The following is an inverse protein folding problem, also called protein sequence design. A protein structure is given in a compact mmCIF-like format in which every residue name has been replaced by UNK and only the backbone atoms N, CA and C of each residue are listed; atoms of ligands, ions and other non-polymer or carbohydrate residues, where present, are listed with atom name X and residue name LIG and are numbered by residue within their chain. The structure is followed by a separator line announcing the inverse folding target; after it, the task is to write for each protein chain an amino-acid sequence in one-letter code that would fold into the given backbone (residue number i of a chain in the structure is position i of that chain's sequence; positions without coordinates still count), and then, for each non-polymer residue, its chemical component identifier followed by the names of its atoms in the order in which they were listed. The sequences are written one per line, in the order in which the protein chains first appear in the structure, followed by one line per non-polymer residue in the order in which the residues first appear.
data_IF_969826004497
#
_entry.id   IF_969826004497
#
_cell.length_a   1.000
_cell.length_b   1.000
_cell.length_c   1.000
_cell.angle_alpha   90.00
_cell.angle_beta   90.00
_cell.angle_gamma   90.00
#
_symmetry.space_group_name_H-M   'P 1'
#
loop_
_entity.id
_entity.type
_entity.pdbx_description
1 polymer ?
#
# COMPACT_ATOMS: atom_id res chain seq x y z
N UNK A 1 -4.84 15.77 19.30
CA UNK A 1 -3.87 14.51 19.52
C UNK A 1 -3.66 13.47 18.72
N UNK A 2 -2.61 13.16 18.07
CA UNK A 2 -2.66 12.13 16.59
C UNK A 2 -3.33 10.72 17.15
N UNK A 3 -2.92 9.77 18.15
CA UNK A 3 -3.70 8.69 18.23
C UNK A 3 -5.30 8.90 18.37
N UNK A 4 -6.07 7.94 17.44
CA UNK A 4 -7.00 7.87 17.34
C UNK A 4 -7.47 6.55 16.47
N UNK A 5 -8.83 6.05 17.28
CA UNK A 5 -9.53 4.95 16.61
C UNK A 5 -10.04 5.23 14.92
N UNK A 6 -10.41 6.16 14.67
CA UNK A 6 -10.90 6.98 13.43
C UNK A 6 -9.94 7.17 12.25
N UNK A 7 -7.99 7.15 12.83
CA UNK A 7 -7.60 7.40 11.60
C UNK A 7 -7.48 5.66 10.53
N UNK A 8 -6.70 6.25 9.68
CA UNK A 8 -6.28 5.36 8.37
C UNK A 8 -5.13 4.75 8.28
N UNK A 9 -4.94 3.49 8.08
CA UNK A 9 -3.66 3.24 7.65
C UNK A 9 -3.82 2.80 6.41
N UNK A 10 -2.96 3.35 5.58
CA UNK A 10 -2.74 3.05 4.17
C UNK A 10 -1.27 2.43 3.51
N UNK A 11 -1.23 1.11 3.21
CA UNK A 11 -0.38 0.22 2.67
C UNK A 11 -0.33 0.39 1.03
N UNK A 12 0.99 -0.36 0.92
CA UNK A 12 1.53 -0.42 -0.93
C UNK A 12 2.60 -1.21 -0.37
N UNK A 13 2.71 -2.48 -1.45
CA UNK A 13 3.15 -3.95 -1.28
C UNK A 13 3.87 -3.69 -2.64
N UNK A 14 5.34 -3.94 -2.66
CA UNK A 14 5.80 -3.87 -4.23
C UNK A 14 5.93 -5.86 -4.04
N UNK A 15 6.09 -6.54 -4.86
CA UNK A 15 5.95 -7.69 -5.40
C UNK A 15 6.76 -8.50 -6.44
N UNK A 16 6.82 -9.68 -6.23
CA UNK A 16 7.61 -10.49 -7.70
C UNK A 16 6.70 -10.95 -8.29
N UNK A 17 5.28 -10.52 -8.26
CA UNK A 17 4.44 -10.83 -9.59
C UNK A 17 2.85 -11.16 -8.24
N UNK A 18 1.82 -11.92 -9.85
CA UNK A 18 0.50 -11.43 -8.71
C UNK A 18 0.32 -12.45 -7.69
N UNK A 19 0.58 -13.41 -7.81
CA UNK A 19 0.07 -14.88 -7.11
C UNK A 19 0.52 -14.95 -6.00
N UNK A 20 0.04 -14.40 -4.79
CA UNK A 20 0.72 -15.02 -3.45
C UNK A 20 1.46 -16.70 -2.91
N UNK A 21 0.55 -17.35 -3.70
CA UNK A 21 1.92 -19.11 -3.67
C UNK A 21 3.10 -19.05 -4.58
N UNK A 22 2.98 -18.22 -5.27
CA UNK A 22 4.46 -18.27 -5.95
C UNK A 22 5.56 -17.02 -5.59
N UNK A 23 5.24 -15.86 -5.70
CA UNK A 23 6.05 -14.98 -5.67
C UNK A 23 5.99 -14.29 -4.15
N UNK A 24 6.72 -13.42 -3.82
CA UNK A 24 7.21 -12.57 -2.49
C UNK A 24 7.02 -11.37 -2.66
N UNK A 25 6.88 -10.79 -1.13
CA UNK A 25 6.68 -8.82 -0.99
C UNK A 25 8.51 -8.86 -0.79
N UNK A 26 8.61 -7.99 -1.74
CA UNK A 26 9.82 -6.98 -1.98
C UNK A 26 9.82 -5.78 -1.63
N UNK A 27 8.64 -4.80 -1.40
CA UNK A 27 8.33 -3.51 -0.92
C UNK A 27 7.68 -3.78 0.40
N UNK A 28 7.14 -2.76 1.05
CA UNK A 28 6.82 -2.09 2.01
C UNK A 28 6.52 -0.92 2.03
N UNK A 29 5.42 -0.03 2.18
CA UNK A 29 5.35 1.11 2.47
C UNK A 29 4.06 1.46 3.68
N UNK A 30 4.06 2.24 4.51
CA UNK A 30 2.58 2.73 5.20
C UNK A 30 2.32 4.29 5.27
N UNK A 31 1.39 4.51 5.27
CA UNK A 31 0.93 6.62 5.82
C UNK A 31 -0.06 5.78 6.62
N UNK A 32 -0.60 6.65 8.02
CA UNK A 32 -1.70 6.78 8.66
C UNK A 32 -1.84 8.44 8.39
N UNK A 33 -3.00 8.35 8.02
CA UNK A 33 -3.77 10.05 8.00
C UNK A 33 -5.31 9.99 9.01
N UNK A 34 -5.41 10.75 9.26
CA UNK A 34 -6.81 11.38 10.26
C UNK A 34 -7.74 10.41 9.41
N UNK A 35 -9.23 11.09 9.92
CA UNK A 35 -10.22 10.50 9.01
C UNK A 35 -10.58 11.47 7.61
N UNK A 36 -10.01 12.53 7.74
CA UNK A 36 -10.29 13.73 6.91
C UNK A 36 -9.03 13.52 5.70
N UNK A 37 -8.83 12.94 5.80
CA UNK A 37 -7.46 12.41 4.96
C UNK A 37 -6.15 13.27 4.73
N UNK A 38 -6.18 13.79 5.79
CA UNK A 38 -4.56 14.79 6.58
C UNK A 38 -3.87 13.51 6.75
N UNK A 39 -2.12 13.73 5.85
CA UNK A 39 -1.18 12.33 6.49
C UNK A 39 -0.69 13.39 7.69
N UNK A 40 -0.55 12.47 8.60
CA UNK A 40 -0.26 12.44 9.99
C UNK A 40 0.80 12.06 10.03
N UNK A 41 1.55 10.89 9.55
CA UNK A 41 2.98 10.55 9.72
C UNK A 41 2.65 9.52 8.05
N UNK A 42 4.27 8.84 7.76
CA UNK A 42 5.08 8.47 7.00
C UNK A 42 5.58 7.42 7.63
N UNK A 43 5.36 6.21 7.47
CA UNK A 43 5.99 4.66 8.61
C UNK A 43 7.16 4.59 7.50
N UNK A 44 7.79 3.46 7.76
CA UNK A 44 9.09 3.20 7.23
C UNK A 44 8.88 2.40 5.98
N UNK A 45 9.93 2.84 4.83
CA UNK A 45 9.79 1.96 3.39
C UNK A 45 10.66 1.27 3.69
N UNK A 46 10.33 0.12 3.23
CA UNK A 46 11.24 -1.19 3.65
C UNK A 46 11.43 -2.45 2.32
N UNK A 47 12.77 -1.97 1.64
CA UNK A 47 13.02 -3.59 1.23
C UNK A 47 12.81 -4.68 1.82
N UNK A 48 12.25 -5.07 1.50
CA UNK A 48 12.09 -7.02 2.38
C UNK A 48 12.96 -7.93 1.11
N UNK A 49 14.15 -8.55 1.97
CA UNK A 49 15.29 -9.43 1.53
C UNK A 49 14.19 -10.68 0.42
N UNK A 50 14.64 -11.18 -0.19
CA UNK A 50 14.83 -12.25 -1.16
C UNK A 50 16.17 -12.72 -1.83
N UNK A 51 15.71 -14.22 -1.70
CA UNK A 51 17.12 -14.70 -2.97
C UNK A 51 17.00 -14.86 -4.50
N UNK A 52 18.44 -14.49 -4.85
CA UNK A 52 18.03 -14.52 -6.32
C UNK A 52 17.33 -15.17 -7.17
N UNK A 53 16.62 -16.31 -6.72
CA UNK A 53 15.88 -17.86 -7.02
C UNK A 53 14.27 -17.15 -6.80
N UNK A 54 13.82 -16.48 -5.74
CA UNK A 54 13.02 -15.34 -6.05
C UNK A 54 12.70 -14.13 -6.93
N UNK A 55 13.84 -13.69 -6.78
CA UNK A 55 13.45 -12.21 -7.58
C UNK A 55 13.36 -12.99 -9.00
N UNK A 56 14.07 -14.03 -9.68
CA UNK A 56 14.48 -14.47 -10.95
C UNK A 56 12.75 -15.77 -11.52
N UNK A 57 11.80 -15.14 -10.55
CA UNK A 57 10.07 -15.33 -10.85
C UNK A 57 9.72 -14.09 -11.32
N UNK A 58 10.26 -12.91 -11.24
CA UNK A 58 9.93 -12.19 -12.09
C UNK A 58 9.35 -12.42 -12.97
N UNK A 59 8.68 -11.44 -13.65
CA UNK A 59 8.11 -11.63 -15.22
C UNK A 59 9.00 -10.53 -15.61
N UNK A 60 8.64 -9.96 -17.59
CA UNK A 60 9.42 -8.83 -17.79
C UNK A 60 9.26 -8.09 -17.22
N UNK A 61 7.77 -7.77 -16.79
CA UNK A 61 7.15 -6.43 -16.60
C UNK A 61 7.63 -5.72 -15.15
N UNK A 62 7.58 -7.02 -14.26
CA UNK A 62 8.29 -6.52 -12.92
C UNK A 62 9.94 -6.51 -13.19
N UNK A 63 10.57 -7.40 -13.46
CA UNK A 63 11.74 -7.28 -13.65
C UNK A 63 12.09 -5.65 -14.20
N UNK A 64 12.01 -5.59 -14.88
CA UNK A 64 11.56 -4.20 -15.89
C UNK A 64 11.66 -3.00 -15.05
N UNK A 65 9.91 -2.78 -14.21
CA UNK A 65 9.82 -2.07 -13.57
C UNK A 65 10.62 -1.74 -12.27
N UNK A 66 10.77 -2.69 -11.61
CA UNK A 66 11.40 -3.00 -10.48
C UNK A 66 13.81 -2.75 -10.18
N UNK A 67 13.93 -3.12 -11.53
CA UNK A 67 15.44 -2.91 -11.56
C UNK A 67 15.32 -1.02 -11.53
N UNK A 68 13.98 -0.61 -13.04
CA UNK A 68 14.48 0.87 -13.40
C UNK A 68 14.06 1.67 -11.79
N UNK A 69 12.99 1.14 -11.07
CA UNK A 69 12.93 1.97 -9.79
C UNK A 69 14.71 1.86 -8.57
N UNK A 70 15.22 0.83 -9.03
CA UNK A 70 16.45 0.70 -8.16
C UNK A 70 15.71 -0.44 -6.90
N UNK A 71 14.72 -0.31 -7.08
CA UNK A 71 14.14 -1.60 -5.91
C UNK A 71 14.76 -2.68 -5.95
N UNK A 72 15.01 -3.40 -6.88
CA UNK A 72 15.63 -5.10 -7.17
C UNK A 72 17.28 -4.57 -5.95
N UNK A 73 18.00 -3.46 -6.42
CA UNK A 73 19.18 -3.21 -5.82
C UNK A 73 19.23 -3.23 -4.14
N UNK A 74 17.50 -2.64 -4.14
CA UNK A 74 18.22 -2.26 -2.15
C UNK A 74 17.36 -3.65 -1.43
N UNK A 75 16.73 -4.54 -2.52
CA UNK A 75 16.00 -5.63 -2.06
C UNK A 75 17.53 -6.75 -1.56
N UNK A 76 18.56 -6.47 -2.86
CA UNK A 76 19.74 -7.40 -2.56
C UNK A 76 20.82 -6.60 -1.85
N UNK A 77 20.82 -4.89 -1.40
CA UNK A 77 22.26 -4.90 -0.64
C UNK A 77 21.48 -3.70 0.42
N UNK A 78 20.26 -3.59 0.81
CA UNK A 78 19.89 -2.75 1.45
C UNK A 78 18.31 -3.04 1.97
N UNK A 79 18.19 -3.92 2.51
CA UNK A 79 16.75 -4.60 2.99
C UNK A 79 16.72 -5.53 4.30
N UNK A 80 15.71 -5.56 4.78
CA UNK A 80 15.34 -6.35 6.00
C UNK A 80 14.61 -7.32 5.81
N UNK A 81 15.00 -8.41 6.73
CA UNK A 81 14.03 -9.69 7.17
C UNK A 81 12.44 -9.41 6.87
N UNK A 82 11.64 -10.33 6.35
CA UNK A 82 9.68 -10.46 6.20
C UNK A 82 9.89 -10.04 8.01
N UNK A 83 10.07 -11.13 8.80
CA UNK A 83 9.95 -10.39 9.85
C UNK A 83 10.01 -8.75 10.91
N UNK A 84 11.12 -8.47 10.31
CA UNK A 84 11.56 -7.48 10.78
C UNK A 84 11.02 -6.37 10.45
N UNK A 85 10.49 -6.10 9.10
CA UNK A 85 9.40 -5.31 8.21
C UNK A 85 8.07 -5.71 8.98
N UNK A 86 7.51 -6.86 9.30
CA UNK A 86 6.09 -6.99 10.15
C UNK A 86 6.31 -5.75 11.15
N UNK A 87 7.64 -6.22 12.54
CA UNK A 87 7.84 -5.68 13.65
C UNK A 87 8.08 -4.26 13.25
N UNK A 88 9.00 -3.90 12.35
CA UNK A 88 8.94 -2.42 11.80
C UNK A 88 7.73 -1.51 11.72
N UNK A 89 6.97 -2.23 10.99
CA UNK A 89 4.97 -1.57 10.44
C UNK A 89 4.50 -1.35 11.67
N UNK A 90 4.58 -2.30 12.64
CA UNK A 90 3.56 -2.66 13.69
C UNK A 90 3.79 -1.56 14.45
N UNK A 91 5.19 -1.66 15.22
CA UNK A 91 5.91 -0.55 16.27
C UNK A 91 5.22 0.73 15.54
N UNK A 92 5.50 1.23 14.46
CA UNK A 92 4.97 2.54 13.53
C UNK A 92 3.66 2.93 14.01
N UNK A 93 2.92 1.99 13.22
CA UNK A 93 1.67 1.84 13.66
C UNK A 93 0.51 1.89 15.36
N UNK A 94 1.27 1.91 16.04
CA UNK A 94 0.88 1.48 17.39
C UNK A 94 0.73 2.70 17.98
N UNK A 95 1.72 3.83 17.41
CA UNK A 95 2.01 5.16 18.08
C UNK A 95 0.48 6.07 17.45
N UNK A 96 -0.28 5.70 16.40
CA UNK A 96 -1.08 6.49 15.71
C UNK A 96 -2.87 5.88 15.71
N UNK A 97 -2.92 4.79 15.54
CA UNK A 97 -4.05 3.85 15.30
C UNK A 97 -4.21 2.47 16.48
N UNK A 98 -5.36 2.33 17.27
CA UNK A 98 -5.11 1.06 18.23
C UNK A 98 -5.44 -0.07 16.66
N UNK A 99 -4.86 -1.18 17.12
CA UNK A 99 -5.02 -2.49 16.55
C UNK A 99 -6.92 -2.93 16.06
N UNK A 100 -6.77 -3.24 15.43
CA UNK A 100 -8.40 -3.78 14.16
C UNK A 100 -8.92 -2.60 14.34
N UNK A 101 -9.13 -1.63 14.12
CA UNK A 101 -9.59 0.02 14.63
C UNK A 101 -9.64 0.41 12.67
N UNK A 102 -8.54 0.51 11.94
CA UNK A 102 -8.31 0.82 11.10
C UNK A 102 -8.84 -0.28 9.84
N UNK A 103 -9.37 -0.32 8.71
CA UNK A 103 -9.62 -0.34 7.38
C UNK A 103 -8.08 -0.81 7.00
N UNK A 104 -7.92 -1.72 6.02
CA UNK A 104 -6.68 -1.52 5.02
C UNK A 104 -7.22 -0.29 3.80
N UNK A 105 -6.49 0.45 3.54
CA UNK A 105 -6.65 1.36 2.98
C UNK A 105 -5.82 1.28 1.14
N UNK A 106 -5.72 1.49 0.24
CA UNK A 106 -5.00 2.06 -1.14
C UNK A 106 -6.19 1.53 -1.99
N UNK A 107 -5.10 1.57 -3.41
CA UNK A 107 -5.94 0.83 -4.70
C UNK A 107 -5.82 -0.20 -4.87
N UNK A 108 -6.98 -1.07 -5.40
CA UNK A 108 -7.21 -2.68 -5.42
C UNK A 108 -6.32 -3.52 -4.52
N UNK A 109 -6.86 -3.25 -2.98
CA UNK A 109 -5.87 -3.33 -1.44
C UNK A 109 -6.30 -4.62 -1.41
N UNK A 110 -7.01 -5.33 -2.20
CA UNK A 110 -7.50 -6.63 -1.62
C UNK A 110 -6.35 -7.78 -2.45
N UNK A 111 -5.70 -6.48 -3.62
CA UNK A 111 -3.91 -7.92 -4.06
C UNK A 111 -3.11 -7.96 -2.61
N UNK A 112 -2.99 -6.74 -2.28
CA UNK A 112 -2.03 -6.20 -1.39
C UNK A 112 -2.19 -7.14 0.51
N UNK A 113 -3.09 -7.04 0.23
CA UNK A 113 -4.33 -8.12 1.55
C UNK A 113 -3.62 -9.74 1.54
N UNK A 114 -3.83 -10.47 0.23
CA UNK A 114 -3.64 -11.40 0.06
C UNK A 114 -2.18 -11.93 0.39
N UNK A 115 -1.52 -11.01 -0.19
CA UNK A 115 0.54 -10.79 0.37
C UNK A 115 0.31 -11.08 1.71
N UNK A 116 -0.38 -9.90 2.57
CA UNK A 116 -0.25 -10.39 4.08
C UNK A 116 -0.93 -10.90 4.51
N UNK A 117 -1.92 -11.57 4.08
CA UNK A 117 -2.33 -12.95 4.80
C UNK A 117 -1.79 -14.52 4.25
N UNK A 118 -0.54 -14.17 3.64
CA UNK A 118 0.16 -14.91 3.31
C UNK A 118 1.55 -14.54 4.00
N UNK A 119 2.36 -13.63 3.98
CA UNK A 119 3.40 -13.36 4.60
C UNK A 119 3.51 -12.33 5.04
N UNK A 120 2.43 -12.19 5.88
CA UNK A 120 2.86 -10.97 7.36
C UNK A 120 1.59 -11.19 8.39
N UNK A 121 0.78 -12.33 8.86
CA UNK A 121 -0.31 -12.46 8.78
C UNK A 121 -0.43 -11.66 10.27
N UNK A 122 0.31 -11.43 10.93
CA UNK A 122 0.30 -10.65 12.29
C UNK A 122 0.47 -9.36 12.24
N UNK A 123 0.94 -8.69 10.59
CA UNK A 123 0.27 -7.24 10.38
C UNK A 123 -0.92 -7.49 9.84
N UNK A 124 -1.06 -8.45 8.58
CA UNK A 124 -2.50 -8.41 8.54
C UNK A 124 -3.79 -7.71 9.70
N UNK A 125 -3.24 -8.97 10.72
CA UNK A 125 -4.44 -9.00 12.03
C UNK A 125 -4.80 -7.70 12.53
N UNK A 126 -3.26 -6.75 12.49
CA UNK A 126 -3.22 -5.12 12.75
C UNK A 126 -4.31 -4.52 11.99
N UNK A 127 -4.76 -4.54 10.86
CA UNK A 127 -5.96 -4.26 10.39
C UNK A 127 -7.97 -4.81 10.75
N UNK A 128 -8.51 -4.06 10.55
CA UNK A 128 -10.15 -4.29 10.87
C UNK A 128 -10.40 -4.65 9.33
N UNK A 129 -11.39 -6.30 9.15
CA UNK A 129 -11.41 -6.92 8.20
C UNK A 129 -11.80 -6.22 7.34
N UNK A 130 -12.31 -4.90 7.11
CA UNK A 130 -13.01 -3.96 6.41
C UNK A 130 -11.91 -3.67 5.23
N UNK A 131 -12.00 -2.90 3.81
CA UNK A 131 -11.31 -2.31 2.51
C UNK A 131 -11.71 -1.12 2.75
N UNK A 132 -10.52 0.00 2.89
CA UNK A 132 -11.22 1.34 1.90
C UNK A 132 -10.69 1.29 0.22
N UNK A 133 -11.11 0.97 -0.34
CA UNK A 133 -10.35 0.85 -1.99
C UNK A 133 -11.00 2.14 -2.53
N UNK A 134 -10.13 2.36 -3.22
CA UNK A 134 -10.04 4.01 -3.48
C UNK A 134 -10.34 3.17 -5.18
N UNK A 135 -9.95 2.09 -6.10
CA UNK A 135 -10.01 2.02 -6.96
C UNK A 135 -11.24 1.50 -7.35
N UNK A 136 -12.08 1.31 -6.30
CA UNK A 136 -13.69 1.07 -5.84
C UNK A 136 -14.73 2.58 -6.77
N UNK A 137 -14.11 3.33 -6.27
CA UNK A 137 -14.49 4.76 -6.49
C UNK A 137 -14.55 5.03 -7.77
N UNK A 138 -13.08 4.86 -8.58
CA UNK A 138 -12.13 5.07 -9.82
C UNK A 138 -13.11 4.18 -10.78
N UNK A 139 -13.66 3.11 -10.50
CA UNK A 139 -14.44 2.28 -11.30
C UNK A 139 -15.96 2.45 -11.18
N UNK A 140 -16.44 3.08 -10.12
CA UNK A 140 -17.86 3.42 -10.05
C UNK A 140 -17.64 5.00 -10.91
N UNK A 141 -16.96 6.01 -10.83
CA UNK A 141 -17.06 7.13 -11.44
C UNK A 141 -16.84 6.87 -13.11
N UNK A 142 -16.39 5.60 -12.83
CA UNK A 142 -16.02 5.74 -14.91
C UNK A 142 -16.86 5.24 -15.63
N UNK A 143 -18.30 4.39 -14.69
CA UNK A 143 -19.60 4.05 -15.04
C UNK A 143 -20.79 5.66 -14.93
N UNK A 144 -20.34 5.89 -13.52
CA UNK A 144 -22.09 7.28 -13.54
C UNK A 144 -21.35 8.36 -14.12
N UNK A 145 -20.05 8.69 -14.13
CA UNK A 145 -19.69 10.33 -14.24
C UNK A 145 -18.29 10.27 -14.52
N UNK A 146 -17.87 9.77 -15.92
CA UNK A 146 -16.63 9.27 -16.82
C UNK A 146 -15.88 10.38 -16.24
N UNK A 147 -16.15 11.92 -16.97
CA UNK A 147 -15.73 13.29 -17.58
C UNK A 147 -15.16 13.70 -16.12
N UNK A 148 -15.58 13.02 -14.55
CA UNK A 148 -14.73 13.94 -13.18
C UNK A 148 -13.04 13.10 -13.12
N UNK A 149 -12.86 11.83 -14.64
CA UNK A 149 -11.63 10.77 -14.26
C UNK A 149 -10.60 11.68 -14.83
N UNK A 150 -10.90 12.14 -15.93
CA UNK A 150 -10.04 13.65 -16.63
C UNK A 150 -9.52 14.70 -15.79
N UNK A 151 -9.63 15.25 -14.46
CA UNK A 151 -9.43 15.89 -13.52
C UNK A 151 -8.31 15.57 -12.52
N UNK A 152 -7.86 14.14 -12.52
CA UNK A 152 -6.98 13.57 -12.25
C UNK A 152 -6.18 12.34 -12.70
N UNK A 153 -4.49 12.32 -12.66
CA UNK A 153 -3.97 11.76 -13.35
C UNK A 153 -2.75 11.17 -12.21
N UNK A 154 -2.26 9.94 -12.07
CA UNK A 154 -1.15 9.75 -11.18
C UNK A 154 -0.11 9.30 -12.20
N UNK A 155 1.05 9.78 -11.51
CA UNK A 155 2.41 9.53 -12.18
C UNK A 155 2.82 8.00 -12.37
N UNK A 156 2.87 6.89 -11.16
CA UNK A 156 2.55 5.92 -11.52
C UNK A 156 4.07 5.90 -11.57
N UNK A 157 4.69 5.85 -10.36
CA UNK A 157 6.34 5.66 -10.20
C UNK A 157 6.75 4.14 -9.96
N UNK A 158 5.68 3.51 -9.56
CA UNK A 158 6.22 1.74 -8.94
C UNK A 158 6.96 1.82 -7.77
N UNK A 159 6.84 3.36 -6.57
CA UNK A 159 7.52 3.44 -5.43
C UNK A 159 6.35 3.15 -4.18
N UNK A 160 6.56 2.24 -3.36
CA UNK A 160 5.47 1.91 -2.56
C UNK A 160 5.08 3.28 -1.96
N UNK A 161 6.06 4.10 -1.30
CA UNK A 161 5.32 5.48 -0.62
C UNK A 161 4.57 6.33 -1.75
N UNK A 162 4.91 6.67 -2.73
CA UNK A 162 4.68 7.46 -3.38
C UNK A 162 3.12 7.10 -4.30
N UNK A 163 2.90 5.75 -4.45
CA UNK A 163 1.79 4.93 -4.71
C UNK A 163 0.69 5.29 -4.09
N UNK A 164 1.15 4.83 -2.31
CA UNK A 164 0.30 4.88 -1.62
C UNK A 164 -0.24 7.21 -1.37
N UNK A 165 0.76 8.21 -1.83
CA UNK A 165 0.50 9.14 -1.50
C UNK A 165 -0.20 9.51 -2.69
N UNK A 166 -0.33 8.77 -4.07
CA UNK A 166 -1.15 9.22 -4.94
C UNK A 166 -2.65 8.51 -4.53
N UNK A 167 -2.75 7.61 -3.71
CA UNK A 167 -3.98 7.13 -3.37
C UNK A 167 -4.86 7.67 -2.87
N UNK A 168 -3.97 8.41 -2.18
CA UNK A 168 -4.70 9.25 -1.17
C UNK A 168 -5.02 10.68 -1.32
N UNK A 169 -4.12 11.30 -2.81
CA UNK A 169 -4.75 12.24 -3.49
C UNK A 169 -5.72 12.03 -4.19
N UNK A 170 -5.82 10.30 -4.65
CA UNK A 170 -7.36 10.72 -5.77
C UNK A 170 -8.43 10.20 -4.73
N UNK A 171 -8.14 9.75 -3.75
CA UNK A 171 -9.83 9.50 -2.47
C UNK A 171 -9.91 11.86 -2.14
N UNK A 172 -8.87 11.98 -2.05
CA UNK A 172 -9.39 13.46 -1.53
C UNK A 172 -10.12 14.24 -2.86
N UNK A 173 -9.56 13.66 -3.75
CA UNK A 173 -10.06 14.22 -5.39
C UNK A 173 -11.62 13.89 -5.51
N UNK A 174 -11.81 12.78 -5.40
CA UNK A 174 -13.04 12.04 -5.33
C UNK A 174 -14.13 12.68 -4.01
N UNK A 175 -13.49 12.51 -2.98
CA UNK A 175 -14.25 13.51 -2.02
C UNK A 175 -14.89 14.97 -2.02
N UNK A 176 -13.64 15.19 -3.07
CA UNK A 176 -14.36 17.00 -3.45
C UNK A 176 -15.79 16.80 -4.64
N UNK A 177 -15.37 15.95 -5.49
CA UNK A 177 -15.51 15.49 -6.91
C UNK A 177 -17.11 14.93 -7.08
N UNK A 178 -17.27 13.62 -6.09
CA UNK A 178 -18.05 12.99 -6.30
C UNK A 178 -19.19 12.92 -5.00
N UNK A 179 -18.57 12.96 -4.02
CA UNK A 179 -19.46 13.10 -2.94
C UNK A 179 -19.98 13.96 -2.34
N UNK A 180 -20.89 13.79 -1.55
CA UNK A 180 -22.10 14.94 -0.98
C UNK A 180 -22.46 14.77 0.32
N UNK A 181 -21.02 14.78 0.99
CA UNK A 181 -21.41 14.31 2.65
C UNK A 181 -20.67 15.72 3.56
#
# INVERSE_FOLDING_TARGET
MSFSDQNLIWVDLEMTGLDPETHKIIEIATIVTDSELNILAEGPVLAVHQSEAELAKMDEWCTTTHTKSGLVERVRHDSVTQQEAVKQTITFLEKWVPKGKSPICGNSIGQDRRFLYKHMPELEAYFHYRYVDVSTLKELTRRWKPEVLDGFSKQGSHLALDDIRESIAELQYYRKTIFSI
#
